data_IF_424943595764
#
_entry.id   IF_424943595764
#
_cell.length_a   1.000
_cell.length_b   1.000
_cell.length_c   1.000
_cell.angle_alpha   90.00
_cell.angle_beta   90.00
_cell.angle_gamma   90.00
#
_symmetry.space_group_name_H-M   'P 1'
#
loop_
_entity.id
_entity.type
_entity.pdbx_description
1 polymer ?
#
# COMPACT_ATOMS: atom_id res chain seq x y z
N UNK A 1 17.17 28.94 -6.68
CA UNK A 1 16.39 28.19 -6.42
C UNK A 1 15.71 28.91 -5.20
N UNK A 2 14.75 29.25 -4.46
CA UNK A 2 13.92 29.71 -3.51
C UNK A 2 13.80 28.35 -2.82
N UNK A 3 14.49 28.46 -1.70
CA UNK A 3 14.12 27.40 -0.27
C UNK A 3 12.34 28.00 -0.01
N UNK A 4 12.16 26.91 0.81
CA UNK A 4 12.27 25.24 0.76
C UNK A 4 11.78 24.50 -0.77
N UNK A 5 12.86 24.11 -0.82
CA UNK A 5 12.45 22.77 -2.02
C UNK A 5 12.98 21.36 -1.73
N UNK A 6 12.16 20.38 -2.48
CA UNK A 6 12.66 18.72 -2.73
C UNK A 6 13.81 18.83 -3.37
N UNK A 7 14.65 18.62 -3.43
CA UNK A 7 15.65 17.19 -4.70
C UNK A 7 15.43 16.02 -4.82
N UNK A 8 15.11 15.16 -5.86
CA UNK A 8 14.87 13.73 -6.20
C UNK A 8 16.38 13.64 -7.00
N UNK A 9 16.78 12.60 -6.47
CA UNK A 9 18.03 12.08 -7.31
C UNK A 9 17.65 10.63 -8.30
N UNK A 10 17.92 10.64 -9.54
CA UNK A 10 17.31 10.32 -10.00
C UNK A 10 17.74 8.95 -10.16
N UNK A 11 18.79 8.95 -10.33
CA UNK A 11 19.75 7.72 -9.67
C UNK A 11 19.38 6.55 -8.53
N UNK A 12 19.16 7.32 -7.42
CA UNK A 12 18.80 6.51 -6.14
C UNK A 12 17.17 5.97 -6.29
N UNK A 13 16.23 6.62 -7.36
CA UNK A 13 15.06 6.21 -7.40
C UNK A 13 15.04 5.10 -8.32
N UNK A 14 16.03 5.26 -9.59
CA UNK A 14 15.70 4.15 -10.34
C UNK A 14 16.20 2.71 -9.55
N UNK A 15 16.95 3.02 -8.83
CA UNK A 15 18.21 1.27 -8.29
C UNK A 15 16.73 1.28 -7.04
N UNK A 16 16.01 1.99 -6.68
CA UNK A 16 14.93 1.74 -5.51
C UNK A 16 13.84 0.90 -6.26
N UNK A 17 13.59 1.60 -7.45
CA UNK A 17 12.27 1.00 -8.54
C UNK A 17 13.38 -0.84 -9.27
N UNK A 18 14.61 -0.76 -9.35
CA UNK A 18 14.82 -1.75 -9.89
C UNK A 18 14.94 -2.84 -8.96
N UNK A 19 15.24 -2.86 -7.66
CA UNK A 19 15.38 -3.23 -6.53
C UNK A 19 14.03 -4.40 -6.39
N UNK A 20 12.48 -3.36 -6.48
CA UNK A 20 11.45 -3.95 -6.17
C UNK A 20 11.07 -4.43 -7.05
N UNK A 21 11.53 -4.41 -8.68
CA UNK A 21 11.11 -5.02 -9.31
C UNK A 21 11.77 -6.36 -9.79
N UNK A 22 13.02 -6.23 -9.23
CA UNK A 22 13.81 -7.45 -8.99
C UNK A 22 13.38 -8.89 -7.85
N UNK A 23 12.52 -7.90 -6.53
CA UNK A 23 11.55 -8.54 -5.71
C UNK A 23 10.76 -9.08 -6.20
N UNK A 24 9.65 -7.99 -7.36
CA UNK A 24 8.65 -8.83 -7.70
C UNK A 24 8.79 -9.79 -8.45
N UNK A 25 10.05 -9.90 -9.96
CA UNK A 25 10.53 -11.19 -10.48
C UNK A 25 10.60 -12.28 -9.92
N UNK A 26 11.35 -12.15 -8.65
CA UNK A 26 11.65 -13.42 -8.10
C UNK A 26 10.52 -14.08 -7.28
N UNK A 27 9.84 -13.35 -6.59
CA UNK A 27 8.78 -13.83 -5.68
C UNK A 27 7.57 -14.24 -6.45
N UNK A 28 7.54 -13.52 -7.74
CA UNK A 28 5.96 -13.54 -8.54
C UNK A 28 5.47 -12.99 -7.98
N UNK A 29 5.51 -11.75 -6.83
CA UNK A 29 4.47 -11.22 -6.28
C UNK A 29 3.84 -9.81 -7.05
N UNK A 30 3.07 -9.91 -7.84
CA UNK A 30 2.99 -7.96 -8.29
C UNK A 30 3.11 -6.87 -6.66
N UNK A 31 3.74 -5.86 -7.53
CA UNK A 31 4.49 -5.04 -6.44
C UNK A 31 4.04 -3.66 -6.98
N UNK A 32 3.06 -3.51 -6.10
CA UNK A 32 2.32 -1.76 -6.93
C UNK A 32 2.85 -0.98 -5.91
N UNK A 33 2.52 0.39 -6.26
CA UNK A 33 3.18 1.84 -5.26
C UNK A 33 1.95 2.67 -4.69
N UNK A 34 1.83 2.52 -3.47
CA UNK A 34 1.04 3.28 -2.36
C UNK A 34 1.29 4.74 -2.37
N UNK A 35 -0.03 5.46 -3.43
CA UNK A 35 0.47 6.67 -3.16
C UNK A 35 0.32 7.69 -2.16
N UNK A 36 -0.72 6.90 -1.07
CA UNK A 36 -0.93 7.59 -0.01
C UNK A 36 1.01 7.85 0.75
N UNK A 37 1.70 7.18 0.78
CA UNK A 37 3.33 7.21 0.85
C UNK A 37 3.93 8.17 0.33
N UNK A 38 3.43 8.29 -1.10
CA UNK A 38 4.36 9.23 -1.53
C UNK A 38 3.54 9.46 -3.17
N UNK A 39 3.15 10.81 -3.42
CA UNK A 39 2.00 11.17 -4.71
C UNK A 39 3.10 12.20 -5.40
N UNK A 40 4.11 12.08 -5.30
CA UNK A 40 5.12 13.06 -6.03
C UNK A 40 4.97 13.45 -7.42
N UNK A 41 4.01 13.43 -8.05
CA UNK A 41 3.81 13.53 -9.32
C UNK A 41 5.03 13.69 -10.66
N UNK A 42 5.64 14.80 -10.53
CA UNK A 42 6.94 15.09 -10.99
C UNK A 42 7.94 13.74 -10.73
N UNK A 43 7.79 12.51 -9.99
CA UNK A 43 9.06 11.54 -10.41
C UNK A 43 7.76 10.77 -11.20
N UNK A 44 6.76 10.79 -11.90
CA UNK A 44 5.85 9.98 -12.16
C UNK A 44 6.65 9.37 -13.82
N UNK A 45 7.37 10.10 -14.58
CA UNK A 45 7.32 10.17 -16.13
C UNK A 45 8.72 9.35 -15.79
N UNK A 46 9.83 9.26 -14.31
CA UNK A 46 10.68 7.92 -14.15
C UNK A 46 9.86 6.42 -13.73
N UNK A 47 8.84 6.54 -12.91
CA UNK A 47 7.78 5.42 -12.79
C UNK A 47 7.13 5.05 -14.06
N UNK A 48 6.92 5.84 -15.26
CA UNK A 48 6.39 4.91 -16.56
C UNK A 48 7.00 4.25 -17.03
N UNK A 49 8.36 4.37 -17.22
CA UNK A 49 9.61 3.99 -17.51
C UNK A 49 9.39 2.13 -17.13
N UNK A 50 9.23 2.00 -16.27
CA UNK A 50 9.55 1.05 -15.55
C UNK A 50 7.98 -0.16 -15.47
N UNK A 51 6.70 0.92 -15.88
CA UNK A 51 5.72 0.25 -16.12
C UNK A 51 5.12 0.39 -14.29
N UNK A 52 5.23 1.28 -13.56
CA UNK A 52 5.01 0.92 -12.11
C UNK A 52 3.19 1.37 -12.35
N UNK A 53 2.42 -0.15 -11.50
CA UNK A 53 1.21 0.17 -11.31
C UNK A 53 0.90 0.64 -9.39
N UNK A 54 0.00 1.00 -9.36
CA UNK A 54 -0.43 2.00 -8.12
C UNK A 54 -1.56 1.63 -7.63
N UNK A 55 -1.66 1.90 -6.19
CA UNK A 55 -2.67 1.76 -5.25
C UNK A 55 -3.27 3.29 -4.82
N UNK A 56 -4.77 3.52 -5.05
CA UNK A 56 -5.14 4.75 -4.47
C UNK A 56 -6.40 4.15 -3.23
N UNK A 57 -5.65 5.82 -2.00
CA UNK A 57 -6.54 5.97 -1.12
C UNK A 57 -8.01 6.90 -1.34
N UNK A 58 -7.38 7.28 -2.28
CA UNK A 58 -8.56 8.54 -2.86
C UNK A 58 -9.23 8.47 -4.14
N UNK A 59 -10.41 9.38 -4.55
CA UNK A 59 -10.65 9.89 -6.00
C UNK A 59 -9.53 10.75 -6.42
N UNK A 60 -8.61 11.44 -5.53
CA UNK A 60 -8.00 12.20 -5.70
C UNK A 60 -6.31 11.54 -6.29
N UNK A 61 -6.13 10.92 -5.98
CA UNK A 61 -4.93 9.86 -6.11
C UNK A 61 -5.12 9.02 -7.19
N UNK A 62 -6.66 8.39 -7.27
CA UNK A 62 -7.04 7.72 -8.42
C UNK A 62 -7.11 8.22 -9.95
N UNK A 63 -7.00 9.54 -9.94
CA UNK A 63 -7.17 10.41 -11.00
C UNK A 63 -5.42 10.57 -11.06
N UNK A 64 -4.36 11.01 -10.23
CA UNK A 64 -3.60 11.46 -10.43
C UNK A 64 -3.06 10.21 -10.77
N UNK A 65 -2.74 8.84 -10.52
CA UNK A 65 -2.74 7.60 -11.21
C UNK A 65 -3.06 7.53 -12.80
N UNK A 66 -4.12 7.96 -12.98
CA UNK A 66 -4.54 7.54 -14.30
C UNK A 66 -4.17 8.72 -14.77
N UNK A 67 -4.32 9.92 -14.66
CA UNK A 67 -3.66 10.73 -15.59
C UNK A 67 -1.99 11.29 -15.76
N UNK A 68 -1.46 11.11 -14.65
CA UNK A 68 0.13 11.64 -14.33
C UNK A 68 1.03 10.37 -14.36
N UNK A 69 0.44 9.20 -13.71
CA UNK A 69 1.45 8.18 -14.06
C UNK A 69 1.01 6.96 -14.64
N UNK A 70 -0.67 7.23 -15.66
CA UNK A 70 -1.03 6.30 -16.73
C UNK A 70 -1.27 5.08 -16.67
N UNK A 71 -0.81 4.56 -14.82
CA UNK A 71 -0.73 2.96 -14.51
C UNK A 71 -2.39 2.56 -14.47
N UNK A 72 -2.10 1.24 -13.97
CA UNK A 72 -3.42 0.37 -13.62
C UNK A 72 -3.32 0.80 -12.01
N UNK A 73 -5.07 0.92 -11.47
CA UNK A 73 -4.91 1.40 -10.34
C UNK A 73 -5.86 0.07 -9.84
N UNK A 74 -5.33 0.17 -8.08
CA UNK A 74 -6.24 -0.55 -7.00
C UNK A 74 -6.64 0.47 -6.23
N UNK A 75 -7.83 0.35 -6.19
CA UNK A 75 -8.61 1.34 -4.89
C UNK A 75 -8.77 0.78 -3.77
N UNK A 76 -8.37 1.42 -2.65
CA UNK A 76 -8.85 0.99 -1.16
C UNK A 76 -9.42 2.38 -0.45
N UNK A 77 -10.64 2.77 -0.12
CA UNK A 77 -10.61 3.67 1.07
C UNK A 77 -11.64 2.68 2.37
N UNK A 78 -11.79 3.21 3.32
CA UNK A 78 -12.53 2.98 4.61
C UNK A 78 -13.90 3.08 4.13
N UNK A 79 -14.19 3.79 3.25
CA UNK A 79 -16.20 4.17 2.80
C UNK A 79 -15.65 4.60 1.64
N UNK A 80 -16.75 4.10 0.83
CA UNK A 80 -17.02 4.12 -0.68
C UNK A 80 -18.53 4.79 -0.33
N UNK A 81 -19.10 6.24 -0.85
CA UNK A 81 -20.45 6.57 -1.15
C UNK A 81 -21.44 6.28 -2.54
N UNK A 82 -22.58 6.23 -2.19
CA UNK A 82 -23.29 6.01 -3.87
C UNK A 82 -22.77 7.05 -4.77
N UNK A 83 -22.34 8.45 -4.04
CA UNK A 83 -22.09 9.36 -4.96
C UNK A 83 -20.71 9.15 -5.39
N UNK A 84 -19.71 8.64 -5.11
CA UNK A 84 -18.65 8.07 -5.52
C UNK A 84 -18.26 7.02 -6.47
N UNK A 85 -19.06 6.22 -5.86
CA UNK A 85 -18.59 4.23 -6.06
C UNK A 85 -18.47 4.56 -7.77
N UNK A 86 -19.10 5.01 -8.86
CA UNK A 86 -18.87 5.18 -10.22
C UNK A 86 -17.77 5.19 -10.85
N UNK A 87 -17.18 6.93 -9.80
CA UNK A 87 -15.65 6.84 -10.50
C UNK A 87 -14.69 6.22 -9.94
N UNK A 88 -14.50 5.78 -8.78
CA UNK A 88 -13.65 4.78 -8.52
C UNK A 88 -13.84 3.44 -9.38
N UNK A 89 -14.82 2.84 -9.57
CA UNK A 89 -15.28 1.85 -10.81
C UNK A 89 -14.74 1.75 -12.21
N UNK A 90 -14.93 3.24 -12.64
CA UNK A 90 -14.40 3.53 -13.74
C UNK A 90 -12.74 4.07 -14.07
N UNK A 91 -11.97 3.99 -12.96
CA UNK A 91 -10.45 4.15 -12.77
C UNK A 91 -10.20 3.05 -12.22
N UNK A 92 -10.71 1.95 -11.64
CA UNK A 92 -9.81 1.01 -11.49
C UNK A 92 -10.07 -0.24 -11.69
N UNK A 93 -8.72 -1.19 -11.68
CA UNK A 93 -8.98 -2.41 -12.13
C UNK A 93 -9.33 -3.34 -11.30
N UNK A 94 -8.95 -2.77 -9.50
CA UNK A 94 -9.04 -3.71 -8.46
C UNK A 94 -9.77 -2.55 -7.64
N UNK A 95 -10.81 -3.03 -6.64
CA UNK A 95 -11.48 -2.67 -5.32
C UNK A 95 -11.32 -3.32 -4.51
N UNK A 96 -11.27 -3.05 -3.19
CA UNK A 96 -11.57 -3.45 -2.04
C UNK A 96 -12.13 -2.48 -1.08
N UNK A 97 -13.07 -3.45 -0.63
CA UNK A 97 -14.81 -3.59 0.38
C UNK A 97 -13.78 -2.92 1.93
N UNK A 98 -13.92 -2.72 2.91
CA UNK A 98 -13.59 -2.55 4.23
C UNK A 98 -14.12 -3.21 5.07
N UNK A 99 -15.53 -3.17 4.48
CA UNK A 99 -16.77 -4.22 5.18
C UNK A 99 -17.76 -5.06 4.33
N UNK A 100 -18.33 -5.96 5.20
CA UNK A 100 -19.49 -6.90 4.28
C UNK A 100 -20.52 -6.23 3.95
N UNK A 101 -20.92 -5.21 4.91
CA UNK A 101 -22.07 -3.93 4.41
C UNK A 101 -22.11 -3.05 3.00
N UNK A 102 -20.54 -2.99 2.95
CA UNK A 102 -20.37 -2.61 1.72
C UNK A 102 -20.24 -3.12 0.76
N UNK A 103 -19.89 -4.12 0.57
CA UNK A 103 -19.95 -5.28 -0.65
C UNK A 103 -20.84 -5.71 -1.00
N UNK A 104 -21.94 -6.24 -0.32
CA UNK A 104 -23.27 -6.26 -0.57
C UNK A 104 -23.84 -4.54 -1.13
N UNK A 105 -23.57 -4.03 -0.37
CA UNK A 105 -24.41 -2.82 -1.11
C UNK A 105 -23.37 -2.55 -2.20
N UNK A 106 -22.61 -2.69 -3.17
CA UNK A 106 -21.80 -2.15 -4.43
C UNK A 106 -21.34 -3.22 -5.18
N UNK A 107 -21.61 -4.52 -4.87
CA UNK A 107 -20.98 -5.54 -5.68
C UNK A 107 -21.79 -5.45 -7.07
N UNK A 108 -23.11 -5.26 -6.70
CA UNK A 108 -23.80 -4.98 -8.01
C UNK A 108 -23.99 -4.71 -9.19
N UNK A 109 -22.99 -3.18 -8.54
CA UNK A 109 -22.12 -2.03 -9.93
C UNK A 109 -20.91 -2.57 -10.38
N UNK A 110 -20.18 -3.64 -9.14
CA UNK A 110 -19.06 -4.17 -9.75
C UNK A 110 -19.59 -5.03 -11.20
N UNK A 111 -20.34 -6.03 -10.27
CA UNK A 111 -20.91 -6.99 -11.59
C UNK A 111 -21.27 -6.34 -13.13
N UNK A 112 -21.56 -5.10 -12.94
CA UNK A 112 -22.30 -4.53 -14.33
C UNK A 112 -20.89 -4.16 -15.07
N UNK A 113 -19.96 -4.25 -14.57
CA UNK A 113 -18.64 -3.54 -15.20
C UNK A 113 -17.92 -4.82 -16.00
N UNK A 114 -18.68 -5.98 -16.15
CA UNK A 114 -18.31 -7.04 -16.85
C UNK A 114 -17.31 -7.63 -16.72
N UNK A 115 -17.10 -8.17 -15.90
CA UNK A 115 -15.57 -8.55 -15.24
C UNK A 115 -14.07 -7.34 -15.33
N UNK A 116 -14.27 -6.10 -15.58
CA UNK A 116 -13.80 -5.04 -15.77
C UNK A 116 -12.40 -4.66 -14.44
N UNK A 117 -13.59 -4.79 -13.38
CA UNK A 117 -12.73 -4.19 -12.39
C UNK A 117 -13.17 -5.70 -11.25
N UNK A 118 -12.37 -6.39 -10.79
CA UNK A 118 -12.08 -7.04 -9.55
C UNK A 118 -12.38 -7.01 -7.91
N UNK A 119 -13.68 -7.37 -7.26
CA UNK A 119 -13.81 -6.75 -6.03
C UNK A 119 -13.26 -7.55 -4.99
N UNK A 120 -12.47 -6.97 -3.85
CA UNK A 120 -11.56 -7.92 -2.59
C UNK A 120 -12.27 -6.95 -1.57
N UNK A 121 -12.51 -8.36 -0.80
CA UNK A 121 -12.40 -7.89 0.82
C UNK A 121 -11.28 -7.33 1.93
N UNK A 122 -10.98 -6.28 2.48
CA UNK A 122 -10.30 -6.10 3.77
C UNK A 122 -10.76 -6.84 4.85
N UNK A 123 -9.38 -7.66 4.86
CA UNK A 123 -9.60 -8.96 6.53
C UNK A 123 -8.85 -7.86 7.47
N UNK A 124 -9.31 -8.32 8.69
CA UNK A 124 -8.16 -7.53 9.69
C UNK A 124 -7.65 -8.96 10.50
N UNK A 125 -6.11 -9.54 10.26
CA UNK A 125 -5.81 -10.87 10.83
C UNK A 125 -5.89 -11.18 12.52
N UNK A 126 -5.68 -9.62 13.36
CA UNK A 126 -5.85 -9.45 14.50
C UNK A 126 -4.11 -9.70 15.12
N UNK A 127 -3.16 -9.66 14.05
CA UNK A 127 -1.75 -9.27 14.58
C UNK A 127 -1.04 -8.20 13.67
N UNK A 128 -0.63 -7.94 14.42
CA UNK A 128 0.13 -6.93 14.11
C UNK A 128 1.76 -6.67 14.68
N UNK A 129 2.76 -6.78 14.49
CA UNK A 129 4.21 -6.25 15.02
C UNK A 129 4.48 -4.91 15.10
N UNK A 130 3.63 -3.62 14.87
CA UNK A 130 3.68 -2.29 15.03
C UNK A 130 3.19 -2.20 16.37
N UNK A 131 4.44 -1.31 16.95
CA UNK A 131 5.12 -1.01 18.35
C UNK A 131 4.13 -0.09 18.65
N UNK A 132 3.57 1.01 18.10
CA UNK A 132 2.55 2.47 17.94
C UNK A 132 1.54 2.39 18.00
N UNK A 133 0.46 2.09 18.84
CA UNK A 133 -0.93 1.62 18.37
C UNK A 133 -1.52 2.91 18.01
N UNK A 134 -1.03 4.01 17.52
CA UNK A 134 -1.67 5.07 16.72
C UNK A 134 -1.51 4.43 15.18
N UNK A 135 -0.56 3.73 14.72
CA UNK A 135 0.08 3.02 13.53
C UNK A 135 -0.38 1.37 13.23
N UNK A 136 -0.94 0.98 14.21
CA UNK A 136 -1.33 -0.48 14.71
C UNK A 136 -2.67 -0.66 13.72
N UNK A 137 -2.83 -0.91 12.68
CA UNK A 137 -4.14 -1.06 11.86
C UNK A 137 -5.01 -2.40 11.97
N UNK A 138 -4.46 -3.10 13.35
CA UNK A 138 -4.98 -4.40 13.72
C UNK A 138 -5.39 -4.85 15.23
N UNK A 139 -5.44 -3.44 15.97
CA UNK A 139 -5.74 -3.18 17.13
C UNK A 139 -7.71 -3.89 17.30
N UNK A 140 -7.62 -4.19 18.39
CA UNK A 140 -9.08 -4.40 18.81
C UNK A 140 -9.86 -2.56 18.69
N UNK A 141 -11.20 -2.74 17.69
CA UNK A 141 -11.71 -1.75 17.63
C UNK A 141 -11.33 -1.10 16.69
N UNK A 142 -10.34 -1.54 16.04
CA UNK A 142 -9.43 -1.25 14.57
C UNK A 142 -11.15 -1.45 13.61
N UNK A 143 -11.40 0.14 12.70
CA UNK A 143 -12.07 0.39 12.01
C UNK A 143 -11.63 -0.30 10.35
N UNK A 144 -10.63 -0.64 10.16
CA UNK A 144 -9.70 -1.47 9.38
C UNK A 144 -10.34 -2.95 8.68
N UNK A 145 -11.14 -3.10 8.16
CA UNK A 145 -11.14 -5.29 7.33
C UNK A 145 -12.36 -5.76 8.59
N UNK A 146 -12.46 -6.92 8.08
CA UNK A 146 -13.91 -7.86 8.60
C UNK A 146 -12.77 -8.44 9.80
N UNK A 147 -13.25 -8.69 10.71
CA UNK A 147 -12.54 -9.97 11.67
C UNK A 147 -12.54 -11.39 11.43
N UNK A 148 -11.69 -11.91 12.19
CA UNK A 148 -12.12 -13.63 11.96
C UNK A 148 -13.51 -14.03 12.18
N UNK A 149 -14.19 -13.21 13.33
CA UNK A 149 -15.36 -13.67 14.13
C UNK A 149 -16.30 -12.84 13.12
N UNK A 150 -16.23 -12.31 12.39
CA UNK A 150 -17.33 -11.58 11.60
C UNK A 150 -17.46 -12.12 10.58
N UNK A 151 -16.47 -12.89 9.88
CA UNK A 151 -16.61 -13.41 8.50
C UNK A 151 -17.00 -14.70 8.27
N UNK A 152 -18.15 -14.80 7.26
CA UNK A 152 -19.04 -15.26 6.89
C UNK A 152 -18.43 -17.25 6.35
N UNK A 153 -19.11 -18.33 6.23
CA UNK A 153 -18.26 -19.02 5.54
C UNK A 153 -18.70 -19.21 4.32
N UNK A 154 -19.63 -18.41 3.91
CA UNK A 154 -19.78 -17.98 2.43
C UNK A 154 -19.54 -16.59 2.20
N UNK A 155 -18.32 -16.19 1.85
CA UNK A 155 -18.48 -14.49 1.05
C UNK A 155 -19.84 -13.92 0.07
N UNK A 156 -19.97 -12.87 0.04
CA UNK A 156 -20.92 -12.19 -0.98
C UNK A 156 -19.92 -12.92 -2.35
N UNK A 157 -21.14 -13.15 -3.25
CA UNK A 157 -20.69 -13.55 -4.78
C UNK A 157 -20.28 -12.41 -5.19
N UNK A 158 -19.24 -12.51 -6.24
CA UNK A 158 -18.45 -11.73 -6.24
C UNK A 158 -17.34 -11.09 -5.96
N UNK A 159 -16.97 -11.71 -4.51
CA UNK A 159 -15.57 -11.34 -4.16
C UNK A 159 -14.50 -12.20 -4.91
N UNK A 160 -13.40 -11.73 -5.27
CA UNK A 160 -12.12 -12.34 -6.08
C UNK A 160 -10.73 -12.20 -5.37
N UNK A 161 -11.17 -11.43 -3.98
CA UNK A 161 -9.78 -11.37 -3.60
C UNK A 161 -10.09 -10.74 -1.81
N UNK A 162 -8.95 -11.05 -1.79
CA UNK A 162 -8.82 -10.92 0.52
C UNK A 162 -7.53 -9.94 0.31
N UNK A 163 -7.23 -8.51 1.45
CA UNK A 163 -6.56 -7.75 1.13
C UNK A 163 -6.60 -8.17 3.05
N UNK A 164 -5.25 -7.91 3.63
CA UNK A 164 -4.71 -7.13 4.86
C UNK A 164 -3.63 -6.61 4.43
N UNK A 165 -3.55 -5.22 5.74
CA UNK A 165 -2.41 -4.17 5.64
C UNK A 165 -2.44 -4.07 7.20
N UNK A 166 -1.14 -4.94 7.77
CA UNK A 166 -0.97 -5.20 9.40
C UNK A 166 0.55 -4.03 9.83
N UNK A 167 1.17 -3.75 8.49
CA UNK A 167 2.44 -3.48 8.55
C UNK A 167 2.55 -2.31 8.66
N UNK A 168 3.80 -1.28 9.49
CA UNK A 168 4.51 -0.08 9.03
C UNK A 168 5.77 -0.48 9.23
N UNK A 169 6.55 -0.16 8.11
CA UNK A 169 7.95 -0.19 8.25
C UNK A 169 8.58 -1.40 8.79
N UNK A 170 7.76 -2.47 8.64
CA UNK A 170 8.40 -3.72 8.64
C UNK A 170 9.28 -4.64 8.13
N UNK A 171 9.67 -5.92 8.60
CA UNK A 171 10.66 -6.35 8.29
C UNK A 171 10.25 -7.06 7.44
N UNK A 172 10.73 -8.50 6.81
CA UNK A 172 10.56 -9.89 5.98
C UNK A 172 10.00 -10.72 7.34
N UNK A 173 10.44 -11.21 8.04
CA UNK A 173 9.94 -11.98 9.35
C UNK A 173 8.64 -11.78 9.74
N UNK A 174 8.50 -10.03 10.31
CA UNK A 174 6.99 -9.47 10.27
C UNK A 174 6.11 -9.78 9.63
N UNK A 175 6.63 -9.44 8.16
CA UNK A 175 5.06 -10.01 7.06
C UNK A 175 4.94 -11.73 7.67
N UNK A 176 6.44 -12.37 7.49
CA UNK A 176 5.93 -14.14 7.77
C UNK A 176 4.63 -13.95 8.87
N UNK A 177 5.11 -13.71 10.36
CA UNK A 177 4.34 -13.74 11.84
C UNK A 177 2.65 -13.46 11.30
N UNK A 178 2.64 -11.90 10.91
CA UNK A 178 1.40 -11.29 9.69
C UNK A 178 0.51 -12.49 9.14
N UNK A 179 1.27 -12.93 8.39
CA UNK A 179 0.73 -13.80 6.97
C UNK A 179 0.38 -15.75 7.93
N UNK A 180 1.31 -15.73 8.36
CA UNK A 180 0.51 -16.83 9.54
C UNK A 180 -0.83 -16.67 10.22
N UNK A 181 -0.73 -15.96 11.25
CA UNK A 181 -2.06 -15.37 11.66
C UNK A 181 -3.23 -15.98 10.40
N UNK A 182 -2.85 -14.81 9.36
CA UNK A 182 -3.67 -14.57 8.36
C UNK A 182 -4.23 -15.87 7.33
N UNK A 183 -3.05 -16.87 7.54
CA UNK A 183 -3.34 -17.93 7.09
C UNK A 183 -4.34 -18.99 7.76
N UNK A 184 -3.79 -19.15 8.93
CA UNK A 184 -4.47 -19.50 10.34
C UNK A 184 -6.37 -19.00 10.56
N UNK A 185 -6.82 -18.08 10.37
CA UNK A 185 -8.05 -17.56 10.43
C UNK A 185 -8.35 -17.15 8.93
N UNK A 186 -8.76 -16.77 7.68
CA UNK A 186 -8.50 -16.78 6.76
C UNK A 186 -8.45 -17.90 5.51
N UNK A 187 -7.78 -19.29 6.04
CA UNK A 187 -7.39 -20.16 4.95
C UNK A 187 -8.62 -20.83 4.32
N UNK A 188 -9.42 -20.86 4.95
CA UNK A 188 -10.88 -21.76 4.19
C UNK A 188 -11.42 -20.72 2.82
N UNK A 189 -10.85 -19.77 2.93
CA UNK A 189 -11.63 -18.45 1.99
C UNK A 189 -10.49 -18.15 1.48
N UNK A 190 -8.95 -18.51 1.29
CA UNK A 190 -7.71 -18.17 0.23
C UNK A 190 -8.01 -18.76 -0.82
N UNK A 191 -8.42 -20.48 -0.95
CA UNK A 191 -7.84 -20.72 -2.42
C UNK A 191 -9.15 -20.41 -3.12
N UNK A 192 -10.03 -20.43 -2.80
CA UNK A 192 -11.22 -19.78 -3.76
C UNK A 192 -11.12 -18.45 -3.87
N UNK A 193 -9.81 -17.55 -3.61
CA UNK A 193 -9.80 -16.16 -4.25
C UNK A 193 -8.86 -16.45 -5.64
N UNK A 194 -8.67 -14.96 -6.15
CA UNK A 194 -7.89 -15.13 -7.65
C UNK A 194 -6.86 -14.24 -6.85
N UNK A 195 -7.05 -13.13 -6.09
CA UNK A 195 -5.67 -12.69 -5.19
C UNK A 195 -5.80 -12.73 -3.70
N UNK A 196 -4.30 -12.88 -3.55
CA UNK A 196 -4.56 -11.77 -2.08
C UNK A 196 -3.39 -10.52 -1.37
N UNK A 197 -4.26 -9.80 -1.69
CA UNK A 197 -3.22 -8.33 -0.96
C UNK A 197 -2.74 -8.51 0.06
N UNK A 198 -1.59 -8.64 0.39
CA UNK A 198 -0.23 -8.30 1.95
C UNK A 198 -0.71 -6.83 1.99
N UNK A 199 -0.61 -5.98 1.41
CA UNK A 199 -0.88 -4.83 2.09
C UNK A 199 0.91 -3.80 1.85
N UNK A 200 0.80 -2.42 2.55
CA UNK A 200 1.81 -2.13 2.36
C UNK A 200 2.78 -2.35 3.87
N UNK A 201 3.79 -1.37 3.77
CA UNK A 201 4.84 -1.45 5.28
C UNK A 201 5.75 -2.21 5.02
N UNK A 202 6.43 -2.65 3.70
CA UNK A 202 7.53 -3.51 3.49
C UNK A 202 8.67 -2.32 3.17
N UNK A 203 9.62 -2.37 3.68
CA UNK A 203 10.59 -0.90 3.59
C UNK A 203 11.54 -1.86 3.00
N UNK A 204 11.46 -2.61 1.51
CA UNK A 204 11.97 -3.63 1.33
C UNK A 204 13.89 -3.01 0.66
N UNK A 205 13.56 -1.36 0.35
CA UNK A 205 14.78 -0.90 -0.07
C UNK A 205 15.57 -0.02 1.08
N UNK A 206 15.45 -0.40 2.59
CA UNK A 206 15.87 -0.11 3.43
C UNK A 206 17.42 -0.85 4.06
N UNK A 207 18.75 -0.18 3.51
CA UNK A 207 19.91 -0.69 4.43
C UNK A 207 19.66 -1.65 5.15
N UNK A 208 19.68 -3.03 5.06
CA UNK A 208 19.94 -4.08 6.34
C UNK A 208 18.54 -5.01 5.97
N UNK A 209 17.73 -4.58 5.22
CA UNK A 209 16.14 -5.14 4.87
C UNK A 209 16.47 -6.47 4.24
N UNK A 210 16.13 -8.12 4.61
CA UNK A 210 16.14 -9.27 4.29
C UNK A 210 15.72 -9.18 3.03
N UNK A 211 15.80 -8.75 1.51
CA UNK A 211 15.27 -9.10 0.66
C UNK A 211 14.95 -10.81 0.17
N UNK A 212 15.95 -11.68 0.58
CA UNK A 212 16.08 -12.65 0.12
C UNK A 212 14.62 -13.45 0.93
N UNK A 213 14.92 -12.87 2.33
CA UNK A 213 13.70 -13.73 3.01
C UNK A 213 12.30 -13.67 2.67
N UNK A 214 12.17 -12.34 2.14
CA UNK A 214 10.88 -11.46 2.05
C UNK A 214 10.29 -12.27 0.44
N UNK A 215 11.50 -12.75 -0.71
CA UNK A 215 10.92 -13.80 -1.37
C UNK A 215 10.83 -14.90 -0.95
N UNK A 216 11.42 -15.27 -0.35
CA UNK A 216 11.28 -16.97 0.43
C UNK A 216 10.00 -17.06 0.96
N UNK A 217 9.61 -16.16 1.60
CA UNK A 217 8.20 -16.00 2.50
C UNK A 217 6.98 -15.96 1.48
N UNK A 218 6.91 -15.15 0.80
CA UNK A 218 6.18 -14.65 -0.67
C UNK A 218 6.00 -16.44 -1.60
N UNK A 219 7.19 -16.73 -1.92
CA UNK A 219 7.21 -17.79 -2.82
C UNK A 219 6.75 -19.31 -2.28
N UNK A 220 6.96 -19.35 -1.09
CA UNK A 220 6.37 -20.37 -0.29
C UNK A 220 4.67 -20.17 -0.11
N UNK A 221 4.01 -19.01 0.21
CA UNK A 221 2.67 -18.88 0.27
C UNK A 221 2.59 -19.17 -0.80
N UNK A 222 2.70 -19.12 -2.15
CA UNK A 222 2.38 -18.96 -3.49
C UNK A 222 2.12 -20.96 -3.99
N UNK A 223 3.82 -21.53 -3.40
CA UNK A 223 3.88 -22.80 -3.05
C UNK A 223 2.59 -23.35 -2.65
N UNK A 224 1.69 -22.70 -1.43
CA UNK A 224 0.77 -23.43 -0.49
C UNK A 224 -0.50 -23.15 -1.48
N UNK A 225 -0.79 -21.63 -1.90
CA UNK A 225 -2.23 -20.98 -2.39
C UNK A 225 -1.49 -21.04 -4.17
N UNK A 226 -1.85 -22.06 -5.16
CA UNK A 226 -0.40 -22.12 -6.25
C UNK A 226 -1.66 -21.69 -7.39
N UNK A 227 -3.08 -21.42 -7.00
CA UNK A 227 -3.97 -20.33 -7.90
C UNK A 227 -3.98 -18.59 -7.84
N UNK A 228 -4.14 -17.91 -6.69
CA UNK A 228 -3.59 -17.20 -6.16
C UNK A 228 -2.40 -16.43 -6.46
N UNK A 229 -2.88 -15.09 -7.23
CA UNK A 229 -2.08 -14.00 -7.44
C UNK A 229 -1.79 -13.21 -6.00
N UNK A 230 -0.42 -13.27 -5.88
CA UNK A 230 -0.34 -11.91 -4.98
C UNK A 230 0.51 -10.43 -4.72
N UNK A 231 -0.20 -9.96 -4.38
CA UNK A 231 -0.13 -8.27 -4.43
C UNK A 231 0.62 -7.87 -3.25
N UNK A 232 1.47 -6.82 -3.10
CA UNK A 232 1.87 -5.67 -1.85
C UNK A 232 1.83 -4.37 -2.57
N UNK A 233 1.78 -3.86 -1.73
CA UNK A 233 1.76 -2.09 -1.87
C UNK A 233 2.43 -1.73 -1.18
N UNK A 234 3.61 -1.45 -1.26
CA UNK A 234 4.74 -0.51 -0.32
C UNK A 234 4.63 0.52 -1.10
N UNK A 235 5.00 1.89 0.12
CA UNK A 235 4.84 3.12 -0.57
C UNK A 235 6.26 3.58 -0.21
N UNK A 236 6.61 3.45 0.80
CA UNK A 236 8.16 4.59 1.61
C UNK A 236 9.18 4.29 0.77
N UNK A 237 8.99 2.29 0.52
CA UNK A 237 9.94 1.68 -0.72
C UNK A 237 10.49 2.67 -1.82
N UNK A 238 9.37 2.66 -2.12
CA UNK A 238 9.69 3.21 -3.69
C UNK A 238 10.94 4.32 -3.54
N UNK A 239 11.00 5.55 -3.02
CA UNK A 239 11.52 6.93 -2.37
C UNK A 239 12.22 6.69 -1.87
N UNK A 240 12.55 5.96 -0.60
CA UNK A 240 13.22 6.23 0.46
C UNK A 240 14.91 5.92 0.46
N UNK A 241 15.18 7.53 1.19
CA UNK A 241 16.15 8.52 0.54
C UNK A 241 17.05 8.85 -0.83
N UNK A 242 15.90 8.74 -1.63
CA UNK A 242 16.11 9.39 -2.23
C UNK A 242 16.19 10.88 -2.70
N UNK A 243 16.31 11.37 -2.11
CA UNK A 243 16.25 13.06 -1.82
C UNK A 243 16.23 13.59 -0.83
N UNK A 244 16.37 15.07 -0.51
CA UNK A 244 16.47 15.62 0.26
C UNK A 244 15.61 17.31 0.57
N UNK A 245 15.30 17.34 1.48
CA UNK A 245 14.37 19.18 1.85
C UNK A 245 15.70 20.00 1.85
N UNK A 246 15.99 20.91 1.11
CA UNK A 246 16.84 22.12 0.84
C UNK A 246 15.57 22.88 1.90
N UNK A 247 16.39 23.43 2.98
CA UNK A 247 15.58 24.97 3.40
C UNK A 247 16.99 26.05 4.01
N UNK A 248 16.80 26.98 4.09
CA UNK A 248 17.30 28.50 4.39
C UNK A 248 17.12 28.76 5.99
N UNK A 249 18.50 28.78 6.48
CA UNK A 249 18.75 29.66 8.07
C UNK A 249 17.81 30.81 7.77
N UNK A 250 16.63 31.24 8.12
CA UNK A 250 16.71 32.84 8.51
C UNK A 250 16.61 33.48 9.60
N UNK A 251 17.21 32.74 10.57
CA UNK A 251 17.86 33.25 12.48
C UNK A 251 18.38 32.29 12.92
N UNK A 252 18.81 32.76 13.55
CA UNK A 252 19.26 32.02 14.55
C UNK A 252 19.31 33.00 16.31
N UNK A 253 18.94 31.87 17.02
CA UNK A 253 18.02 32.44 18.26
C UNK A 253 19.45 31.80 19.14
N UNK A 254 20.12 32.63 20.12
CA UNK A 254 20.93 32.03 21.42
C UNK A 254 19.86 32.33 22.57
N UNK A 255 19.77 31.48 23.20
CA UNK A 255 19.11 31.54 24.40
C UNK A 255 19.75 30.79 25.71
N UNK A 256 20.26 31.28 26.54
CA UNK A 256 21.25 30.50 27.63
C UNK A 256 22.65 29.81 26.82
N UNK A 257 22.94 30.04 25.89
CA UNK A 257 24.25 29.11 25.44
C UNK A 257 23.30 28.08 24.42
N UNK A 258 22.45 27.95 24.18
CA UNK A 258 21.57 27.12 23.22
C UNK A 258 21.38 27.77 22.33
N UNK A 259 22.31 27.51 21.15
CA UNK A 259 22.12 28.06 19.26
C UNK A 259 20.87 27.21 19.03
N UNK A 260 19.81 27.91 18.23
CA UNK A 260 18.53 27.17 17.74
C UNK A 260 18.42 28.15 16.26
N UNK A 261 18.91 27.39 15.24
CA UNK A 261 18.59 27.83 14.09
C UNK A 261 17.21 27.69 13.77
N UNK A 262 16.26 28.95 13.41
CA UNK A 262 15.10 28.42 12.65
C UNK A 262 15.06 28.45 10.91
N UNK A 263 14.46 28.03 10.29
CA UNK A 263 14.42 27.40 8.92
C UNK A 263 13.44 27.84 8.59
N UNK A 264 13.11 28.09 7.34
CA UNK A 264 12.31 28.32 6.38
C UNK A 264 11.17 27.07 5.98
N UNK A 265 11.60 25.94 6.38
CA UNK A 265 10.41 24.46 6.49
C UNK A 265 9.85 24.68 8.21
N UNK A 266 8.44 24.04 7.85
CA UNK A 266 8.07 23.42 9.10
C UNK A 266 7.50 21.48 8.90
N UNK A 267 7.51 21.29 9.62
CA UNK A 267 6.92 20.05 9.72
C UNK A 267 5.61 19.61 9.28
N UNK A 268 4.57 20.85 9.91
CA UNK A 268 3.37 20.25 8.86
C UNK A 268 3.28 20.84 7.63
N UNK A 269 3.91 21.69 7.03
CA UNK A 269 4.35 22.27 5.56
C UNK A 269 4.79 21.23 4.58
N UNK A 270 6.31 20.34 5.08
CA UNK A 270 7.04 20.14 4.71
C UNK A 270 7.76 18.67 4.59
N UNK A 271 7.08 17.91 5.68
CA UNK A 271 7.33 16.62 6.51
C UNK A 271 6.64 15.73 6.63
#
# INVERSE_FOLDING_TARGET
MQTPYYIVYEDKLRRNIELIQEVSRRSGAEIIMAFKANALWRSFPILREYGVNATASSLNELQLGREELGAEIHSYCPAYTPQTIEKYLNGSTHITFNSLSQAERFLPAVKARGGKVSAGLRVNPRCSVVETDLYNPALPGSRFGVSPEDMPDKLPDGIEGLHFHALCEGSADDLAKVLEAFESQFGPHIDRMKWVNMGGGHLMTREGYDTERLIEIITKFRERHPSVKVILEPGSAWTWRTGDLITSVVDIVDNQGVKTAIIDASFACHM
#
